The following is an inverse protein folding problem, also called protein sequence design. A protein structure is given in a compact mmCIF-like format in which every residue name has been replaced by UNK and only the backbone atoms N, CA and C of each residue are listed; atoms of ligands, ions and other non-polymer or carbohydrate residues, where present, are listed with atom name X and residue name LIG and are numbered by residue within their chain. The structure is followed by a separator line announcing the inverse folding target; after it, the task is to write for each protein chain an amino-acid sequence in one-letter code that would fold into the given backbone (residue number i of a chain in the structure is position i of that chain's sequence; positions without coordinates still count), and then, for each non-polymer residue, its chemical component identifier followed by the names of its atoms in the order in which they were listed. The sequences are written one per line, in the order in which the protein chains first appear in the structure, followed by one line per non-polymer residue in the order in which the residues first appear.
data_IF_626707678131
#
_entry.id   IF_626707678131
#
_cell.length_a   1.000
_cell.length_b   1.000
_cell.length_c   1.000
_cell.angle_alpha   90.00
_cell.angle_beta   90.00
_cell.angle_gamma   90.00
#
_symmetry.space_group_name_H-M   'P 1'
#
loop_
_entity.id
_entity.type
_entity.pdbx_description
1 polymer ?
#
# COMPACT_ATOMS: atom_id res chain seq x y z
N UNK A 1 -21.40 14.91 5.50
CA UNK A 1 -20.26 15.02 4.61
C UNK A 1 -19.55 14.29 4.22
N UNK A 2 -20.28 12.81 3.78
CA UNK A 2 -19.57 11.71 3.73
C UNK A 2 -20.38 10.78 2.83
N UNK A 3 -20.21 11.27 1.26
CA UNK A 3 -20.40 10.75 0.19
C UNK A 3 -20.08 9.65 -0.76
N UNK A 4 -18.31 9.56 -0.14
CA UNK A 4 -17.78 8.45 -0.66
C UNK A 4 -17.30 7.69 -0.09
N UNK A 5 -17.15 5.94 -0.64
CA UNK A 5 -16.64 5.08 -0.04
C UNK A 5 -16.21 5.24 1.39
N UNK A 6 -16.95 4.38 2.39
CA UNK A 6 -16.32 4.38 3.32
C UNK A 6 -14.87 3.73 3.43
N UNK A 7 -13.85 4.24 4.35
CA UNK A 7 -12.58 3.02 4.56
C UNK A 7 -12.82 1.93 4.63
N UNK A 8 -11.51 0.96 4.20
CA UNK A 8 -11.49 -0.53 4.97
C UNK A 8 -11.82 -0.40 6.51
N UNK A 9 -12.18 -1.44 7.19
CA UNK A 9 -12.46 -1.36 8.38
C UNK A 9 -13.29 -0.25 8.75
N UNK A 10 -13.96 0.62 8.17
CA UNK A 10 -14.97 1.29 8.35
C UNK A 10 -14.22 3.14 8.76
N UNK A 11 -13.52 3.11 9.07
CA UNK A 11 -12.70 4.52 9.35
C UNK A 11 -11.06 4.69 8.85
N UNK A 12 -10.82 5.77 8.48
CA UNK A 12 -8.82 5.80 8.10
C UNK A 12 -8.37 6.06 9.27
N UNK A 13 -7.42 4.94 9.35
CA UNK A 13 -6.85 5.02 10.61
C UNK A 13 -5.63 6.10 10.30
N UNK A 14 -5.62 7.53 10.29
CA UNK A 14 -4.18 8.32 10.25
C UNK A 14 -3.59 8.16 11.43
N UNK A 15 -2.01 7.62 11.69
CA UNK A 15 -1.03 7.35 12.90
C UNK A 15 -0.30 8.51 12.93
N UNK A 16 -0.32 9.59 12.26
CA UNK A 16 0.44 10.83 12.47
C UNK A 16 -0.34 11.29 13.81
N UNK A 17 0.46 11.85 14.58
CA UNK A 17 0.37 12.09 16.13
C UNK A 17 0.20 13.86 15.79
N UNK A 18 -0.41 14.25 16.51
CA UNK A 18 -0.42 15.78 16.85
C UNK A 18 0.91 16.49 17.41
N UNK A 19 0.72 17.81 17.17
CA UNK A 19 2.88 18.42 16.99
C UNK A 19 3.13 18.03 18.42
N UNK A 20 2.23 18.64 19.67
CA UNK A 20 3.07 18.31 20.70
C UNK A 20 3.45 16.53 21.04
N UNK A 21 2.48 15.86 20.79
CA UNK A 21 2.96 14.47 20.99
C UNK A 21 4.00 14.26 20.33
N UNK A 22 4.32 14.70 19.15
CA UNK A 22 5.04 14.19 17.76
C UNK A 22 6.81 15.04 18.70
N UNK A 23 6.46 16.46 19.23
CA UNK A 23 7.66 17.16 19.89
C UNK A 23 8.13 16.12 20.99
N UNK A 24 7.55 15.37 21.72
CA UNK A 24 7.64 14.05 22.77
C UNK A 24 7.92 13.28 22.45
N UNK A 25 8.05 12.99 21.75
CA UNK A 25 8.24 11.18 20.88
C UNK A 25 10.05 11.60 20.27
N UNK A 26 10.02 12.75 19.72
CA UNK A 26 11.38 13.26 19.35
C UNK A 26 12.57 13.59 20.49
N UNK A 27 11.78 13.58 21.63
CA UNK A 27 12.81 13.62 22.92
C UNK A 27 12.58 12.55 23.52
N UNK A 28 12.32 11.71 23.82
CA UNK A 28 11.76 10.56 23.81
C UNK A 28 12.69 9.38 23.15
N UNK A 29 13.17 9.71 22.03
CA UNK A 29 13.87 8.99 21.32
C UNK A 29 15.43 8.88 20.92
N UNK A 30 15.85 9.82 21.82
CA UNK A 30 17.17 10.38 21.93
C UNK A 30 17.90 9.10 23.07
N UNK A 31 17.30 8.55 23.68
CA UNK A 31 17.44 7.36 24.66
C UNK A 31 17.15 6.42 23.92
N UNK A 32 16.56 5.63 23.27
CA UNK A 32 15.57 4.91 22.62
C UNK A 32 16.71 4.20 21.21
N UNK A 33 16.81 3.24 21.31
CA UNK A 33 17.51 2.10 20.20
C UNK A 33 16.13 2.78 18.85
N UNK A 34 16.78 2.80 17.40
CA UNK A 34 16.49 3.04 16.59
C UNK A 34 17.20 1.97 15.34
N UNK A 35 16.13 1.89 14.32
CA UNK A 35 16.11 1.23 12.96
C UNK A 35 16.64 2.19 12.46
N UNK A 36 17.34 2.59 11.05
CA UNK A 36 17.15 3.28 9.97
C UNK A 36 16.88 1.96 9.16
N UNK A 37 15.78 2.75 8.53
CA UNK A 37 14.49 2.08 7.01
C UNK A 37 15.59 2.74 6.19
N UNK A 38 15.24 1.56 5.10
CA UNK A 38 15.36 1.44 3.42
C UNK A 38 14.13 2.66 2.60
N UNK A 39 14.64 2.71 1.42
CA UNK A 39 14.02 3.39 1.06
C UNK A 39 12.16 2.75 1.02
N UNK A 40 12.46 1.72 0.84
CA UNK A 40 10.92 0.73 0.27
C UNK A 40 9.96 0.77 1.87
N UNK A 41 10.99 0.26 2.60
CA UNK A 41 10.51 0.35 4.12
C UNK A 41 9.77 2.02 4.17
N UNK A 42 10.77 3.08 4.03
CA UNK A 42 10.45 4.34 4.31
C UNK A 42 8.71 4.64 4.11
N UNK A 43 9.00 4.31 2.66
CA UNK A 43 7.15 4.34 1.52
C UNK A 43 6.51 3.20 2.07
N UNK A 44 6.63 1.77 2.65
CA UNK A 44 5.69 1.18 3.55
C UNK A 44 5.17 1.91 4.78
N UNK A 45 6.05 2.70 5.69
CA UNK A 45 5.87 3.25 6.81
C UNK A 45 4.84 4.39 6.51
N UNK A 46 4.86 5.02 4.92
CA UNK A 46 4.43 6.29 4.83
C UNK A 46 2.47 5.98 4.32
N UNK A 47 2.59 4.59 3.62
CA UNK A 47 1.33 4.40 3.28
C UNK A 47 0.46 3.39 4.65
N UNK A 48 1.52 3.29 5.62
CA UNK A 48 0.66 2.79 6.93
C UNK A 48 0.35 4.31 7.85
N UNK A 49 0.81 5.33 7.90
CA UNK A 49 1.09 6.25 8.75
C UNK A 49 -0.18 7.25 7.81
N UNK A 50 -0.09 7.50 6.52
CA UNK A 50 -1.11 8.17 6.26
C UNK A 50 -2.52 7.11 6.09
N UNK A 51 -2.81 6.30 6.36
CA UNK A 51 -4.07 5.01 6.41
C UNK A 51 -4.16 4.89 5.15
N UNK A 52 -3.62 4.75 4.27
CA UNK A 52 -3.64 3.96 2.79
C UNK A 52 -3.90 2.22 3.27
N UNK A 53 -3.21 1.85 4.43
CA UNK A 53 -3.32 0.57 4.93
C UNK A 53 -4.70 0.55 5.96
N UNK A 54 -5.19 1.39 6.12
CA UNK A 54 -6.35 1.36 7.14
C UNK A 54 -7.14 -0.04 7.06
N UNK A 55 -7.28 -1.04 8.01
CA UNK A 55 -7.65 -0.85 9.27
C UNK A 55 -6.43 -0.57 10.43
N UNK A 56 -5.37 -1.17 9.34
CA UNK A 56 -3.50 -1.34 10.26
C UNK A 56 -3.26 -0.31 10.87
N UNK A 57 -3.01 -0.48 12.31
CA UNK A 57 -2.44 0.68 13.06
C UNK A 57 -0.97 0.49 13.52
N UNK A 58 -0.19 -0.21 12.84
CA UNK A 58 1.20 -0.88 13.09
C UNK A 58 1.25 -1.38 12.12
N UNK A 59 2.79 -2.54 12.30
CA UNK A 59 3.66 -3.47 11.92
C UNK A 59 2.58 -4.87 12.13
N UNK A 60 2.18 -5.59 11.03
CA UNK A 60 1.85 -6.95 11.46
C UNK A 60 2.28 -7.52 12.67
N UNK A 61 2.02 -8.34 13.98
CA UNK A 61 2.80 -8.66 14.50
C UNK A 61 2.37 -10.49 14.09
N UNK A 62 3.43 -11.71 15.28
CA UNK A 62 3.40 -12.78 14.01
C UNK A 62 1.95 -14.07 13.87
N UNK A 63 0.91 -13.74 14.80
CA UNK A 63 -0.37 -14.01 14.47
C UNK A 63 -1.39 -13.46 13.23
N UNK A 64 -1.36 -12.38 13.14
CA UNK A 64 -2.02 -11.80 12.08
C UNK A 64 -0.95 -11.87 10.76
N UNK A 65 0.37 -11.97 10.90
CA UNK A 65 1.23 -12.40 9.67
C UNK A 65 0.96 -13.46 9.26
N UNK A 66 0.91 -15.10 9.69
CA UNK A 66 0.82 -15.98 9.89
C UNK A 66 -0.80 -16.41 9.35
N UNK A 67 -1.96 -15.46 9.72
CA UNK A 67 -3.42 -15.53 9.51
C UNK A 67 -3.32 -14.66 8.59
N UNK A 68 -2.60 -14.02 7.65
CA UNK A 68 -2.59 -13.32 6.26
C UNK A 68 -2.01 -14.39 5.12
N UNK A 69 -0.95 -14.58 5.46
CA UNK A 69 -0.41 -15.94 5.05
C UNK A 69 -1.32 -17.02 4.30
N UNK A 70 -1.81 -18.27 5.58
CA UNK A 70 -3.04 -18.79 5.51
C UNK A 70 -4.29 -18.89 4.91
N UNK A 71 -4.63 -17.49 5.30
CA UNK A 71 -6.89 -17.20 4.62
C UNK A 71 -6.70 -15.87 4.66
N UNK A 72 -5.36 -14.81 4.23
CA UNK A 72 -5.49 -13.51 3.39
C UNK A 72 -6.92 -12.84 4.39
N UNK A 73 -6.43 -12.82 5.75
CA UNK A 73 -7.36 -12.19 6.47
C UNK A 73 -6.23 -12.27 8.32
N UNK A 74 -6.62 -10.87 8.64
CA UNK A 74 -5.85 -10.74 10.08
C UNK A 74 -6.56 -11.64 10.67
N UNK A 75 -6.15 -11.52 12.03
CA UNK A 75 -6.51 -12.85 13.43
C UNK A 75 -8.12 -12.56 13.85
N UNK A 76 -8.41 -11.01 13.83
CA UNK A 76 -9.98 -10.62 13.91
C UNK A 76 -10.95 -10.69 13.01
N UNK A 77 -10.48 -11.61 11.63
CA UNK A 77 -11.19 -11.81 10.42
C UNK A 77 -11.52 -10.96 9.51
N UNK A 78 -11.37 -9.90 9.57
CA UNK A 78 -10.57 -8.44 8.62
C UNK A 78 -10.08 -9.31 7.30
N UNK A 79 -10.59 -9.09 6.32
CA UNK A 79 -10.05 -9.03 4.66
C UNK A 79 -8.99 -8.59 4.57
N UNK A 80 -7.45 -9.30 4.39
CA UNK A 80 -5.87 -8.69 4.51
C UNK A 80 -5.30 -9.30 3.40
N UNK A 81 -4.76 -9.08 2.19
CA UNK A 81 -4.26 -9.85 1.53
C UNK A 81 -2.56 -10.22 1.99
N UNK A 82 -1.95 -8.84 1.83
CA UNK A 82 -0.35 -9.45 2.32
C UNK A 82 0.06 -8.91 3.47
N UNK A 83 1.40 -9.62 3.92
CA UNK A 83 1.40 -9.12 5.67
C UNK A 83 2.61 -7.82 4.91
N UNK A 84 2.20 -6.98 5.95
CA UNK A 84 3.04 -5.69 6.29
C UNK A 84 3.89 -5.84 7.29
N UNK A 85 5.36 -6.31 7.43
CA UNK A 85 6.30 -6.17 8.55
C UNK A 85 7.57 -5.66 8.64
N UNK A 86 7.77 -5.01 9.62
CA UNK A 86 9.47 -4.75 9.02
C UNK A 86 10.23 -5.65 9.08
N UNK A 87 10.85 -5.59 8.20
CA UNK A 87 12.21 -6.67 8.31
C UNK A 87 13.24 -5.83 8.67
N UNK A 88 14.28 -6.75 9.54
CA UNK A 88 15.45 -6.03 10.34
C UNK A 88 16.45 -7.11 9.80
N UNK A 89 17.84 -7.06 10.44
CA UNK A 89 18.71 -7.90 10.39
C UNK A 89 18.92 -8.27 11.66
N UNK A 90 19.35 -9.35 11.76
CA UNK A 90 19.89 -10.38 13.24
C UNK A 90 20.63 -9.34 14.21
N UNK A 91 21.27 -8.55 13.56
CA UNK A 91 22.00 -8.11 15.13
C UNK A 91 21.38 -6.87 14.99
N UNK A 92 19.89 -6.10 14.85
CA UNK A 92 19.26 -5.46 14.96
C UNK A 92 18.31 -5.90 15.96
N UNK A 93 17.81 -7.15 15.31
CA UNK A 93 16.55 -8.04 15.68
C UNK A 93 17.13 -8.32 17.71
N UNK A 94 18.22 -8.77 17.53
CA UNK A 94 19.12 -8.75 18.77
C UNK A 94 19.43 -8.00 20.08
N UNK A 95 18.77 -6.67 19.23
CA UNK A 95 18.82 -5.15 20.16
C UNK A 95 17.64 -5.06 20.54
N UNK A 96 16.08 -5.61 20.25
CA UNK A 96 14.69 -5.42 20.98
C UNK A 96 14.25 -6.55 21.04
N UNK A 97 13.07 -6.42 21.59
CA UNK A 97 12.41 -7.27 22.62
C UNK A 97 11.11 -6.60 22.57
N UNK A 98 9.86 -7.82 22.51
CA UNK A 98 8.25 -7.13 22.81
C UNK A 98 8.58 -6.11 24.12
N UNK A 99 7.85 -5.33 24.23
CA UNK A 99 7.78 -4.26 25.07
C UNK A 99 8.61 -2.80 25.26
N UNK A 100 10.03 -2.66 24.15
CA UNK A 100 10.81 -2.18 23.92
C UNK A 100 9.77 -0.88 23.13
N UNK A 101 10.10 -0.04 22.74
CA UNK A 101 10.22 1.35 21.92
C UNK A 101 11.15 1.59 21.28
N UNK A 102 11.24 1.91 19.56
CA UNK A 102 12.41 1.67 19.05
C UNK A 102 11.60 3.22 17.97
N UNK A 103 12.80 3.96 17.99
CA UNK A 103 12.57 4.99 17.04
C UNK A 103 13.05 4.92 15.44
N UNK A 104 11.74 4.80 14.36
CA UNK A 104 12.18 4.65 13.19
C UNK A 104 12.83 5.99 12.15
N UNK A 105 13.67 5.78 11.27
CA UNK A 105 14.17 6.74 10.66
C UNK A 105 14.65 6.48 9.44
N UNK A 106 14.41 7.95 8.70
CA UNK A 106 14.73 7.56 7.43
C UNK A 106 16.46 7.29 7.42
N UNK A 107 16.94 6.97 5.93
CA UNK A 107 18.76 7.05 5.36
C UNK A 107 19.38 8.51 6.09
N UNK A 108 18.35 9.57 5.92
CA UNK A 108 19.47 10.58 6.57
C UNK A 108 19.48 10.81 8.12
N UNK A 109 18.69 9.48 8.89
CA UNK A 109 18.50 9.71 10.26
C UNK A 109 17.45 10.66 10.87
N UNK A 110 16.74 11.17 9.96
CA UNK A 110 15.20 12.14 10.05
C UNK A 110 14.44 11.04 11.21
N UNK A 111 13.58 11.20 12.21
CA UNK A 111 12.74 10.35 12.75
C UNK A 111 11.47 10.50 12.28
N UNK A 112 11.12 9.62 11.39
CA UNK A 112 9.84 8.97 11.32
C UNK A 112 8.87 8.90 11.84
N UNK A 113 8.81 7.85 12.47
CA UNK A 113 7.64 7.34 13.73
C UNK A 113 8.59 6.74 15.03
N UNK A 114 7.92 6.35 15.72
CA UNK A 114 8.38 5.41 17.17
C UNK A 114 6.89 4.58 17.25
N UNK A 115 7.61 3.17 17.16
CA UNK A 115 7.12 1.65 16.73
C UNK A 115 7.24 1.37 18.73
N UNK A 116 6.09 0.70 18.86
CA UNK A 116 5.53 0.27 20.20
C UNK A 116 5.83 -1.47 19.79
N UNK A 117 6.86 -2.31 20.15
CA UNK A 117 7.05 -3.67 19.81
C UNK A 117 6.46 -4.75 20.76
N UNK A 118 5.40 -4.94 19.60
CA UNK A 118 4.91 -6.23 19.98
C UNK A 118 5.23 -7.74 19.75
N UNK A 119 5.95 -7.84 18.74
CA UNK A 119 6.77 -9.42 18.63
C UNK A 119 7.94 -9.12 17.65
N UNK A 120 8.86 -9.67 18.05
CA UNK A 120 10.08 -9.79 16.90
C UNK A 120 10.64 -11.57 17.11
N UNK A 121 10.36 -11.67 15.62
CA UNK A 121 10.86 -13.46 15.32
C UNK A 121 11.69 -13.85 14.04
N UNK A 122 12.05 -14.94 14.23
CA UNK A 122 12.74 -15.12 12.61
C UNK A 122 11.70 -15.25 12.07
N UNK A 123 11.68 -15.54 11.00
CA UNK A 123 10.59 -15.76 9.44
C UNK A 123 11.72 -17.16 9.64
N UNK A 124 10.68 -18.29 9.30
CA UNK A 124 10.46 -19.37 8.94
C UNK A 124 9.58 -19.66 7.84
N UNK A 125 10.67 -19.58 6.64
CA UNK A 125 10.90 -19.78 5.10
C UNK A 125 9.53 -21.29 4.93
N UNK A 126 10.10 -21.82 6.10
CA UNK A 126 9.15 -23.46 5.43
C UNK A 126 8.07 -23.94 6.06
N UNK A 127 7.99 -23.08 7.11
CA UNK A 127 6.06 -22.76 7.93
C UNK A 127 5.72 -22.10 6.82
N UNK A 128 6.14 -20.73 6.54
CA UNK A 128 5.41 -19.94 5.69
C UNK A 128 5.25 -20.31 4.61
N UNK A 129 5.63 -20.86 3.49
CA UNK A 129 5.59 -21.68 2.56
C UNK A 129 4.31 -22.79 2.62
N UNK A 130 4.37 -23.47 4.00
CA UNK A 130 3.35 -24.73 3.92
C UNK A 130 1.98 -23.84 3.89
N UNK A 131 2.21 -22.45 5.21
CA UNK A 131 0.82 -21.88 5.24
C UNK A 131 0.42 -20.97 3.54
N UNK A 132 1.10 -20.66 2.78
CA UNK A 132 0.41 -20.09 1.66
C UNK A 132 0.00 -21.14 0.71
N UNK A 133 0.53 -22.11 0.49
CA UNK A 133 0.49 -23.78 -0.34
C UNK A 133 -1.04 -24.06 0.06
N UNK A 134 -1.82 -23.64 1.25
CA UNK A 134 -2.97 -24.00 2.05
C UNK A 134 -3.88 -22.78 2.08
N UNK A 135 -3.40 -21.51 1.45
CA UNK A 135 -4.58 -20.54 1.00
C UNK A 135 -4.77 -20.31 -0.15
N UNK A 136 -6.15 -19.52 -0.68
CA UNK A 136 -6.58 -19.75 -1.74
C UNK A 136 -5.81 -18.65 -2.72
N UNK A 137 -4.95 -18.23 -2.16
CA UNK A 137 -3.49 -17.42 -3.22
C UNK A 137 -2.31 -17.32 -2.34
N UNK A 138 -1.85 -18.87 -3.17
CA UNK A 138 -0.26 -18.80 -2.98
C UNK A 138 0.76 -17.89 -3.07
N UNK A 139 0.87 -17.58 -3.67
CA UNK A 139 1.70 -16.58 -4.66
C UNK A 139 1.50 -15.11 -4.03
N UNK A 140 2.86 -14.23 -4.23
CA UNK A 140 2.49 -12.69 -4.22
C UNK A 140 2.82 -11.86 -3.06
N UNK A 141 3.73 -13.44 -2.27
CA UNK A 141 4.12 -12.97 -0.68
C UNK A 141 5.68 -13.29 -1.11
N UNK A 142 6.86 -12.70 -0.83
CA UNK A 142 7.85 -12.03 -0.94
C UNK A 142 8.60 -12.82 0.64
N UNK A 143 9.35 -13.74 0.49
CA UNK A 143 9.60 -14.44 2.10
C UNK A 143 11.23 -14.61 1.97
N UNK A 144 12.15 -14.07 2.57
CA UNK A 144 13.47 -13.66 2.88
C UNK A 144 13.50 -14.54 3.84
N UNK A 145 14.62 -15.93 3.47
CA UNK A 145 15.26 -16.30 4.41
C UNK A 145 16.44 -15.75 5.33
N UNK A 146 15.84 -15.78 6.05
CA UNK A 146 17.30 -15.25 7.86
C UNK A 146 16.37 -14.14 8.06
N UNK A 147 15.40 -13.23 7.49
CA UNK A 147 15.35 -12.30 7.57
C UNK A 147 14.42 -12.26 9.43
N UNK A 148 14.66 -11.05 9.80
CA UNK A 148 13.76 -11.11 11.00
C UNK A 148 12.86 -10.14 11.21
N UNK A 149 11.46 -10.40 11.28
CA UNK A 149 10.32 -9.52 11.47
C UNK A 149 9.98 -8.96 12.72
N UNK A 150 9.53 -7.43 12.46
CA UNK A 150 8.89 -7.14 14.05
C UNK A 150 7.65 -6.24 13.80
N UNK A 151 6.39 -6.36 14.45
CA UNK A 151 5.71 -6.43 15.07
C UNK A 151 5.30 -5.34 16.02
N UNK A 152 4.31 -4.47 15.48
CA UNK A 152 3.93 -3.49 16.78
C UNK A 152 3.77 -2.34 16.20
N UNK A 153 2.70 -1.30 17.46
CA UNK A 153 1.97 -0.07 16.85
C UNK A 153 2.70 1.08 16.10
N UNK A 154 2.38 1.72 15.35
CA UNK A 154 3.12 3.01 14.94
C UNK A 154 2.31 4.24 15.46
N UNK A 155 3.14 5.25 15.96
CA UNK A 155 2.92 6.48 15.77
C UNK A 155 4.09 7.65 15.39
N UNK A 156 3.29 7.81 14.48
CA UNK A 156 3.78 8.52 13.08
C UNK A 156 4.23 10.04 13.50
N UNK A 157 5.79 10.70 13.45
CA UNK A 157 6.10 11.69 13.81
C UNK A 157 6.01 12.86 13.31
N UNK A 158 6.60 12.45 11.80
CA UNK A 158 6.79 13.22 10.74
C UNK A 158 6.56 12.13 9.25
N UNK A 159 5.87 12.50 7.83
CA UNK A 159 5.87 11.83 6.68
C UNK A 159 7.60 11.72 6.19
N UNK A 160 7.56 11.10 5.55
CA UNK A 160 9.14 11.15 5.28
C UNK A 160 8.80 12.49 4.03
N UNK A 161 10.14 13.08 3.87
CA UNK A 161 10.47 14.21 2.99
C UNK A 161 10.39 13.95 1.47
N UNK A 162 9.79 14.11 0.74
CA UNK A 162 9.96 13.99 -1.19
C UNK A 162 10.65 15.26 -1.43
N UNK A 163 11.25 15.77 -2.67
CA UNK A 163 11.43 16.65 -2.98
C UNK A 163 10.66 16.67 -4.61
N UNK A 164 10.45 15.52 -5.26
CA UNK A 164 10.16 15.37 -6.48
C UNK A 164 8.60 14.81 -6.47
N UNK A 165 7.92 15.61 -7.46
CA UNK A 165 6.29 15.26 -7.62
C UNK A 165 5.37 15.79 -6.28
N UNK A 166 5.86 16.77 -5.71
CA UNK A 166 5.14 17.11 -4.69
C UNK A 166 3.64 17.16 -4.67
N UNK A 167 3.57 17.92 -5.56
CA UNK A 167 1.74 18.33 -6.35
C UNK A 167 0.98 16.96 -5.83
N UNK A 168 1.72 15.54 -6.46
CA UNK A 168 1.27 14.79 -7.31
C UNK A 168 0.68 14.24 -5.59
N UNK A 169 1.77 13.89 -4.44
CA UNK A 169 1.65 13.21 -3.11
C UNK A 169 0.93 13.08 -2.27
N UNK A 170 -0.39 12.80 -2.81
CA UNK A 170 -1.49 13.37 -1.67
C UNK A 170 -1.94 11.75 -1.46
N UNK A 171 -1.63 12.20 0.19
CA UNK A 171 -2.35 11.25 1.42
C UNK A 171 -3.83 10.78 1.04
N UNK A 172 -4.17 9.83 1.63
CA UNK A 172 -5.67 9.26 1.66
C UNK A 172 -6.51 10.02 1.58
N UNK A 173 -6.22 11.27 3.59
CA UNK A 173 -6.97 12.07 3.51
C UNK A 173 -7.26 13.30 3.25
N UNK A 174 -6.05 13.34 2.38
CA UNK A 174 -5.70 14.89 1.65
C UNK A 174 -6.74 14.50 0.29
N UNK A 175 -6.54 13.35 -0.43
CA UNK A 175 -7.04 13.29 -1.76
C UNK A 175 -8.66 13.55 -1.38
N UNK A 176 -9.08 12.58 -0.50
CA UNK A 176 -10.31 12.24 -0.27
C UNK A 176 -11.73 13.54 0.41
N UNK A 177 -10.21 14.49 0.88
CA UNK A 177 -11.00 16.01 0.87
C UNK A 177 -10.98 17.13 -0.55
N UNK A 178 -9.90 16.73 -1.04
CA UNK A 178 -10.40 16.96 -2.35
C UNK A 178 -11.37 16.16 -3.34
N UNK A 179 -11.25 14.97 -3.22
CA UNK A 179 -12.61 14.60 -3.84
C UNK A 179 -14.07 14.90 -3.51
N UNK A 180 -14.09 14.90 -2.44
CA UNK A 180 -15.01 15.73 -1.38
C UNK A 180 -15.82 17.03 -2.31
N UNK A 181 -14.67 18.11 -1.70
CA UNK A 181 -15.16 19.06 -2.34
C UNK A 181 -15.56 19.27 -4.10
N UNK A 182 -14.86 18.40 -5.03
CA UNK A 182 -15.50 18.55 -5.86
C UNK A 182 -16.74 17.34 -6.16
N UNK A 183 -17.43 16.88 -5.52
CA UNK A 183 -18.69 16.72 -5.28
C UNK A 183 -18.50 15.04 -5.82
N UNK A 184 -16.97 14.21 -5.87
CA UNK A 184 -17.04 12.86 -6.67
C UNK A 184 -18.05 11.97 -5.86
N UNK A 185 -18.22 11.08 -6.48
CA UNK A 185 -19.17 10.14 -5.91
C UNK A 185 -18.93 8.59 -5.62
N UNK A 186 -18.80 8.38 -7.20
CA UNK A 186 -18.35 7.15 -7.58
C UNK A 186 -16.86 7.56 -8.89
N UNK A 187 -15.90 6.80 -7.95
CA UNK A 187 -14.73 7.16 -8.45
C UNK A 187 -14.33 5.74 -9.00
N UNK A 188 -14.00 5.58 -10.54
CA UNK A 188 -13.04 4.60 -10.89
C UNK A 188 -11.35 4.90 -10.60
N UNK A 189 -10.87 3.61 -10.12
CA UNK A 189 -9.41 3.93 -10.11
C UNK A 189 -8.52 2.75 -11.62
N UNK A 190 -7.33 3.44 -11.74
CA UNK A 190 -5.91 2.66 -12.49
C UNK A 190 -4.84 2.62 -11.54
N UNK A 191 -4.39 2.10 -10.99
CA UNK A 191 -3.54 1.34 -10.02
C UNK A 191 -2.63 1.07 -10.87
N UNK A 192 -1.47 2.15 -11.56
CA UNK A 192 -0.68 1.65 -12.66
C UNK A 192 0.86 1.40 -12.14
N UNK A 193 1.62 0.07 -12.94
CA UNK A 193 2.40 -0.25 -12.14
C UNK A 193 3.34 0.16 -13.84
N UNK A 194 3.38 0.52 -14.95
CA UNK A 194 4.05 0.60 -16.45
C UNK A 194 3.05 1.65 -17.22
N UNK A 195 3.98 2.47 -17.80
CA UNK A 195 3.01 3.33 -18.75
C UNK A 195 1.92 2.92 -18.96
N UNK A 196 0.61 3.61 -19.95
CA UNK A 196 -0.23 3.53 -20.11
C UNK A 196 0.30 3.91 -21.55
N UNK A 197 -0.44 3.04 -22.10
CA UNK A 197 -1.03 2.99 -23.94
C UNK A 197 -2.11 3.46 -24.23
N UNK A 198 -2.58 3.45 -25.45
CA UNK A 198 -3.84 3.57 -25.96
C UNK A 198 -4.82 2.76 -25.66
N UNK A 199 -4.86 1.36 -25.87
CA UNK A 199 -6.10 0.71 -24.99
C UNK A 199 -5.90 0.40 -23.33
N UNK A 200 -4.94 1.16 -22.68
CA UNK A 200 -5.70 1.07 -21.25
C UNK A 200 -6.07 2.21 -21.20
N UNK A 201 -5.62 3.54 -22.44
CA UNK A 201 -6.29 4.62 -22.09
C UNK A 201 -7.75 4.32 -22.38
N UNK A 202 -7.94 4.06 -23.29
CA UNK A 202 -9.41 3.59 -24.30
C UNK A 202 -10.55 3.20 -22.66
N UNK A 203 -9.52 1.93 -22.08
CA UNK A 203 -10.38 1.05 -21.13
C UNK A 203 -10.83 1.79 -19.93
N UNK A 204 -9.82 3.02 -19.43
CA UNK A 204 -9.82 3.48 -18.27
C UNK A 204 -11.35 4.85 -18.79
N UNK A 205 -11.33 5.13 -19.66
CA UNK A 205 -11.88 6.51 -20.19
C UNK A 205 -13.64 5.27 -20.39
N UNK A 206 -13.69 4.37 -21.09
CA UNK A 206 -14.70 3.59 -21.17
C UNK A 206 -15.48 3.13 -19.45
N UNK A 207 -14.49 2.71 -18.77
CA UNK A 207 -15.04 2.11 -17.59
C UNK A 207 -15.40 3.30 -17.17
N UNK A 208 -15.14 4.44 -16.36
CA UNK A 208 -15.25 5.64 -16.11
C UNK A 208 -16.47 6.09 -16.91
N UNK A 209 -16.59 5.78 -18.02
CA UNK A 209 -18.69 6.54 -19.05
C UNK A 209 -19.34 5.53 -18.69
N UNK A 210 -19.08 4.06 -18.34
CA UNK A 210 -20.03 3.03 -18.08
C UNK A 210 -20.35 3.00 -17.17
N UNK A 211 -19.50 3.39 -15.88
CA UNK A 211 -19.96 3.46 -14.29
C UNK A 211 -20.26 4.81 -13.88
N UNK A 212 -20.40 6.25 -15.28
CA UNK A 212 -21.11 7.05 -14.75
C UNK A 212 -19.75 8.00 -13.47
N UNK A 213 -18.50 7.31 -13.85
CA UNK A 213 -17.82 7.62 -12.67
C UNK A 213 -16.61 8.51 -12.77
N UNK A 214 -15.84 9.69 -12.13
CA UNK A 214 -14.97 10.39 -12.29
C UNK A 214 -13.64 8.98 -12.19
N UNK A 215 -12.56 9.62 -12.95
CA UNK A 215 -11.23 8.88 -13.08
C UNK A 215 -10.28 8.93 -12.06
N UNK A 216 -9.84 8.58 -11.04
CA UNK A 216 -8.41 8.29 -10.28
C UNK A 216 -7.07 7.56 -11.23
N UNK A 217 -6.24 8.34 -11.61
CA UNK A 217 -4.94 7.30 -12.16
C UNK A 217 -3.99 7.67 -10.77
N UNK A 218 -4.00 6.43 -10.19
CA UNK A 218 -2.52 6.21 -8.91
C UNK A 218 -1.52 5.38 -9.87
N UNK A 219 -0.79 5.55 -9.99
CA UNK A 219 0.36 5.19 -10.58
C UNK A 219 1.61 5.09 -9.22
N UNK A 220 2.22 3.71 -9.06
CA UNK A 220 2.84 3.25 -8.19
C UNK A 220 4.47 4.65 -8.53
N UNK A 221 4.72 5.45 -7.62
CA UNK A 221 5.70 6.10 -7.87
C UNK A 221 7.08 6.04 -6.27
N UNK A 222 7.35 4.91 -5.46
CA UNK A 222 8.13 4.73 -4.67
C UNK A 222 9.46 4.31 -5.65
N UNK A 223 11.01 4.80 -5.25
CA UNK A 223 11.55 4.68 -5.90
C UNK A 223 12.73 5.58 -5.02
N UNK A 224 14.16 5.28 -4.89
CA UNK A 224 15.10 6.02 -4.73
C UNK A 224 15.69 6.35 -6.20
N UNK A 225 16.41 7.80 -6.02
CA UNK A 225 16.85 8.34 -7.43
C UNK A 225 18.09 7.39 -7.85
N UNK A 226 18.77 6.31 -7.20
CA UNK A 226 20.04 5.45 -7.17
C UNK A 226 19.75 3.98 -7.74
N UNK A 227 18.63 3.42 -6.53
CA UNK A 227 17.98 2.35 -6.96
C UNK A 227 17.05 1.80 -7.70
N UNK A 228 16.39 3.28 -8.17
CA UNK A 228 15.10 2.44 -8.76
C UNK A 228 14.27 4.15 -9.68
N UNK A 229 15.30 4.70 -10.00
CA UNK A 229 14.67 5.88 -10.82
C UNK A 229 13.42 5.82 -12.16
N UNK A 230 12.81 4.52 -12.42
CA UNK A 230 12.12 4.45 -13.32
C UNK A 230 11.05 4.94 -13.25
N UNK A 231 10.49 4.93 -12.04
CA UNK A 231 9.42 5.67 -11.27
C UNK A 231 9.39 7.17 -11.65
N UNK A 232 10.18 7.75 -11.97
CA UNK A 232 10.07 9.26 -12.78
C UNK A 232 9.59 9.29 -13.75
N UNK A 233 10.25 8.49 -15.10
CA UNK A 233 9.72 8.13 -16.30
C UNK A 233 8.47 7.76 -16.33
N UNK A 234 7.99 6.77 -15.87
CA UNK A 234 6.49 6.76 -15.52
C UNK A 234 5.65 7.96 -15.21
N UNK A 235 5.73 8.67 -14.01
CA UNK A 235 5.05 9.87 -13.75
C UNK A 235 5.01 10.41 -14.87
N UNK A 236 6.31 10.95 -14.79
CA UNK A 236 6.10 11.86 -16.45
C UNK A 236 5.37 11.41 -17.30
N UNK A 237 5.56 9.89 -17.92
CA UNK A 237 4.24 9.68 -18.80
C UNK A 237 3.31 10.02 -18.65
N UNK A 238 2.75 9.70 -17.40
CA UNK A 238 1.60 10.05 -16.30
C UNK A 238 0.82 11.32 -16.91
N UNK A 239 2.12 12.31 -16.70
CA UNK A 239 1.37 13.70 -16.57
C UNK A 239 1.74 14.21 -17.99
N UNK A 240 2.65 13.63 -19.28
CA UNK A 240 2.10 13.95 -20.33
C UNK A 240 0.76 13.50 -21.22
N UNK A 241 0.22 12.45 -20.54
CA UNK A 241 -0.91 12.34 -20.78
C UNK A 241 -2.40 12.87 -20.35
N UNK A 242 -1.96 13.54 -19.42
CA UNK A 242 -3.25 14.14 -18.76
C UNK A 242 -3.78 15.09 -19.56
N UNK A 243 -3.24 15.33 -20.64
CA UNK A 243 -3.51 16.40 -21.71
C UNK A 243 -5.14 16.00 -22.63
N UNK A 244 -4.88 14.10 -22.63
CA UNK A 244 -5.79 13.43 -23.21
C UNK A 244 -6.81 13.59 -22.47
N UNK A 245 -6.76 13.30 -20.96
CA UNK A 245 -8.34 13.41 -20.21
C UNK A 245 -9.18 14.22 -20.00
N UNK A 246 -10.33 14.35 -20.06
CA UNK A 246 -10.86 15.17 -19.27
C UNK A 246 -10.56 15.67 -18.06
N UNK A 247 -10.08 17.38 -17.99
CA UNK A 247 -10.14 17.82 -16.72
C UNK A 247 -10.96 17.93 -15.65
N UNK A 248 -12.39 17.85 -15.99
CA UNK A 248 -13.18 17.80 -14.97
C UNK A 248 -13.46 16.79 -14.12
N UNK A 249 -12.94 15.51 -14.72
CA UNK A 249 -13.18 13.86 -14.18
C UNK A 249 -12.98 13.21 -14.15
N UNK A 250 -11.41 13.61 -14.28
CA UNK A 250 -9.94 12.52 -14.03
C UNK A 250 -8.82 13.86 -13.16
N UNK A 251 -8.49 12.72 -12.41
CA UNK A 251 -6.99 13.01 -11.52
C UNK A 251 -5.93 12.36 -11.52
N UNK A 252 -5.07 12.89 -11.19
CA UNK A 252 -3.52 12.36 -11.02
C UNK A 252 -3.28 12.49 -9.64
N UNK A 253 -2.66 11.26 -8.94
CA UNK A 253 -2.07 11.22 -8.16
C UNK A 253 -1.06 10.14 -7.73
N UNK A 254 -0.02 10.08 -7.17
CA UNK A 254 0.86 8.92 -7.16
C UNK A 254 0.97 8.22 -5.67
N UNK A 255 1.32 6.98 -5.89
CA UNK A 255 1.67 6.60 -4.33
C UNK A 255 3.01 6.40 -4.35
N UNK A 256 3.81 6.30 -2.80
CA UNK A 256 4.94 6.52 -2.82
C UNK A 256 5.52 5.42 -2.42
N UNK A 257 4.85 4.17 -3.07
CA UNK A 257 5.49 2.62 -2.69
C UNK A 257 6.08 2.28 -4.51
N UNK A 258 6.91 1.32 -4.74
CA UNK A 258 7.25 0.68 -5.44
C UNK A 258 6.18 -0.05 -6.16
N UNK A 259 6.20 -0.61 -7.31
CA UNK A 259 5.55 -1.64 -7.37
C UNK A 259 5.90 -2.82 -6.87
N UNK A 260 4.81 -4.19 -6.50
CA UNK A 260 5.71 -5.03 -6.05
C UNK A 260 5.42 -6.30 -7.55
N UNK A 261 5.02 -7.24 -6.97
CA UNK A 261 4.62 -8.64 -7.98
C UNK A 261 4.00 -8.46 -8.84
N UNK A 262 3.22 -8.77 -10.12
CA UNK A 262 1.74 -8.91 -10.08
C UNK A 262 0.89 -10.19 -10.21
N UNK A 263 0.64 -10.50 -8.61
CA UNK A 263 -0.24 -11.18 -8.18
C UNK A 263 -1.50 -11.07 -7.96
N UNK A 264 -2.34 -12.08 -7.61
CA UNK A 264 -3.85 -11.41 -7.26
C UNK A 264 -3.54 -10.87 -5.93
N UNK A 265 -2.81 -11.18 -4.74
CA UNK A 265 -2.99 -10.32 -3.85
C UNK A 265 -2.40 -8.92 -3.55
N UNK A 266 -1.80 -8.31 -4.31
CA UNK A 266 -1.48 -7.08 -4.82
C UNK A 266 -2.53 -6.57 -5.12
N UNK A 267 -3.35 -7.12 -6.30
CA UNK A 267 -4.51 -6.84 -6.58
C UNK A 267 -5.76 -6.47 -5.70
N UNK A 268 -5.71 -7.44 -5.00
CA UNK A 268 -6.91 -7.01 -3.43
C UNK A 268 -6.19 -5.93 -2.65
N UNK A 269 -4.97 -6.30 -2.47
CA UNK A 269 -4.05 -5.03 -1.65
C UNK A 269 -4.62 -3.43 -2.20
N UNK A 270 -4.38 -3.44 -3.27
CA UNK A 270 -4.45 -2.28 -4.53
C UNK A 270 -6.05 -1.72 -3.93
N UNK A 271 -6.95 -2.87 -3.85
CA UNK A 271 -8.38 -2.68 -4.41
C UNK A 271 -8.76 -2.06 -2.46
N UNK A 272 -7.59 -2.53 -1.59
CA UNK A 272 -8.10 -2.27 -0.03
C UNK A 272 -7.33 -0.58 -0.21
N UNK A 273 -6.28 -0.20 -0.79
CA UNK A 273 -5.71 1.08 -0.81
C UNK A 273 -6.57 2.03 -1.70
N UNK A 274 -6.71 1.62 -2.68
CA UNK A 274 -7.92 2.25 -3.34
C UNK A 274 -9.21 2.62 -2.78
N UNK A 275 -10.03 1.49 -2.05
CA UNK A 275 -11.29 2.17 -1.08
C UNK A 275 -10.68 3.37 -0.08
N UNK A 276 -9.28 2.97 0.07
CA UNK A 276 -8.84 3.76 2.01
C UNK A 276 -8.41 5.66 0.44
N UNK A 277 -8.69 5.34 -0.39
CA UNK A 277 -8.08 6.72 -1.10
C UNK A 277 -9.72 7.02 -1.56
N UNK A 278 -10.64 6.44 -1.79
CA UNK A 278 -11.92 6.97 -1.80
C UNK A 278 -12.51 6.43 -3.03
N UNK A 279 -12.03 5.70 -3.77
CA UNK A 279 -12.16 4.66 -4.64
C UNK A 279 -13.35 3.65 -5.02
N UNK A 280 -14.34 3.68 -5.52
CA UNK A 280 -15.48 2.67 -5.44
C UNK A 280 -15.64 1.68 -6.38
N UNK A 281 -14.57 2.34 -7.36
CA UNK A 281 -13.95 1.15 -8.46
C UNK A 281 -12.66 0.62 -8.94
N UNK A 282 -12.52 -0.24 -9.30
CA UNK A 282 -10.65 -0.51 -8.95
C UNK A 282 -10.94 -1.42 -10.68
N UNK A 283 -10.22 -0.79 -11.65
CA UNK A 283 -9.39 -1.40 -12.71
C UNK A 283 -8.59 -2.41 -12.80
N UNK A 284 -8.93 -4.16 -12.56
CA UNK A 284 -7.71 -4.93 -12.50
C UNK A 284 -7.76 -5.36 -13.05
N UNK A 285 -6.05 -5.85 -14.22
CA UNK A 285 -5.92 -6.78 -15.00
C UNK A 285 -5.13 -5.25 -16.35
N UNK A 286 -5.03 -6.07 -17.11
CA UNK A 286 -4.27 -5.45 -18.77
C UNK A 286 -3.50 -5.00 -19.00
N UNK A 287 -2.43 -5.20 -17.43
CA UNK A 287 -1.01 -5.44 -17.33
C UNK A 287 -0.29 -6.32 -18.04
N UNK A 288 1.14 -5.43 -18.56
CA UNK A 288 1.96 -6.18 -19.21
C UNK A 288 2.53 -7.38 -18.38
N UNK A 289 2.74 -8.89 -18.46
CA UNK A 289 3.78 -9.70 -17.73
C UNK A 289 4.93 -9.91 -18.59
N UNK A 290 5.73 -9.72 -17.09
CA UNK A 290 7.31 -9.94 -18.37
C UNK A 290 7.88 -11.41 -18.94
N UNK A 291 6.46 -12.49 -18.88
CA UNK A 291 6.51 -13.48 -19.20
C UNK A 291 5.88 -13.17 -20.61
N UNK A 292 5.44 -12.57 -21.56
CA UNK A 292 4.89 -12.24 -22.73
C UNK A 292 3.39 -13.56 -22.81
N UNK A 293 3.52 -14.35 -21.42
CA UNK A 293 2.18 -15.21 -22.08
C UNK A 293 0.75 -14.84 -21.95
N UNK A 294 0.28 -13.63 -21.64
CA UNK A 294 -1.07 -13.42 -21.18
C UNK A 294 -1.55 -12.59 -22.17
N UNK A 295 -2.94 -12.04 -22.11
CA UNK A 295 -3.91 -11.89 -23.19
C UNK A 295 -4.31 -10.75 -21.69
N UNK A 296 -4.45 -9.44 -22.61
CA UNK A 296 -4.52 -8.07 -21.61
C UNK A 296 -6.00 -8.49 -20.91
N UNK A 297 -6.27 -8.84 -19.39
CA UNK A 297 -7.18 -9.14 -18.59
C UNK A 297 -7.42 -10.53 -18.25
N UNK A 298 -6.95 -11.56 -18.81
CA UNK A 298 -6.84 -12.99 -18.48
C UNK A 298 -5.28 -12.67 -17.77
N UNK A 299 -4.69 -12.06 -17.12
CA UNK A 299 -3.74 -11.85 -16.25
C UNK A 299 -4.22 -11.82 -15.04
N UNK A 300 -5.96 -10.75 -14.63
CA UNK A 300 -6.56 -11.41 -13.40
C UNK A 300 -7.21 -13.24 -13.64
N UNK A 301 -8.04 -13.91 -14.52
CA UNK A 301 -8.27 -14.62 -14.69
C UNK A 301 -7.39 -16.31 -15.04
N UNK A 302 -6.15 -15.71 -14.99
CA UNK A 302 -5.45 -17.05 -15.44
C UNK A 302 -4.40 -17.55 -13.84
N UNK A 303 -4.23 -16.42 -13.27
CA UNK A 303 -4.23 -16.76 -11.79
C UNK A 303 -4.81 -17.17 -10.86
N UNK A 304 -6.23 -17.51 -10.91
CA UNK A 304 -7.09 -18.00 -10.57
C UNK A 304 -6.83 -19.48 -10.49
N UNK A 305 -6.45 -19.67 -9.19
CA UNK A 305 -6.09 -21.44 -8.74
C UNK A 305 -7.15 -21.14 -7.69
N UNK A 306 -8.31 -21.30 -8.25
CA UNK A 306 -9.65 -21.69 -7.55
C UNK A 306 -10.48 -20.34 -6.46
N UNK A 307 -10.33 -18.91 -6.61
CA UNK A 307 -9.85 -17.74 -6.03
C UNK A 307 -11.36 -16.93 -6.73
N UNK A 308 -12.74 -16.66 -5.94
CA UNK A 308 -13.52 -15.98 -6.76
C UNK A 308 -13.31 -14.69 -6.59
N UNK A 309 -12.81 -13.69 -7.45
CA UNK A 309 -12.74 -12.77 -7.56
C UNK A 309 -13.71 -11.89 -6.94
N UNK A 310 -14.87 -11.77 -7.33
CA UNK A 310 -16.61 -11.19 -7.20
C UNK A 310 -16.70 -11.41 -5.74
N UNK A 311 -16.25 -12.62 -5.39
CA UNK A 311 -16.33 -12.58 -3.88
C UNK A 311 -15.70 -12.16 -3.09
N UNK A 312 -14.54 -11.76 -3.30
CA UNK A 312 -14.00 -10.99 -2.62
C UNK A 312 -13.74 -10.05 -2.53
N UNK A 313 -14.25 -8.77 -3.66
CA UNK A 313 -14.51 -7.65 -4.52
C UNK A 313 -15.85 -7.31 -3.43
N UNK A 314 -16.45 -8.36 -3.08
CA UNK A 314 -17.79 -8.24 -2.08
C UNK A 314 -17.11 -8.07 -0.47
N UNK A 315 -16.22 -8.98 -0.13
CA UNK A 315 -15.54 -8.76 1.35
C UNK A 315 -15.12 -7.75 0.99
N UNK A 316 -14.08 -6.89 0.07
CA UNK A 316 -13.52 -5.76 0.14
C UNK A 316 -14.39 -4.06 -0.08
N UNK A 317 -15.46 -4.60 -0.40
CA UNK A 317 -17.00 -2.97 -0.30
C UNK A 317 -16.34 -2.91 -1.84
N UNK A 318 -15.50 -3.33 -2.49
CA UNK A 318 -15.28 -2.29 -3.71
C UNK A 318 -15.51 -3.10 -5.26
N UNK A 319 -15.92 -2.31 -6.21
CA UNK A 319 -16.37 -2.85 -7.07
C UNK A 319 -15.17 -3.07 -8.31
#
# INVERSE_FOLDING_TARGET
MDHLIAPHGGKLVDLIVPADRAEALKKEAFDLPSISLDWQQAGELEMLMGGAYSPLTGYLGKADFESVLKSMTLSDGTAWPIPISLSVNEKQAAQIKPGDRVALRDGEGFMLAMLDVSDVWQLDVAQSVSLLEKSPAPKGVELVSGAWLVGGKIEGVSMPQHHDFTSLRLGPAELRSQLARRGWRRIVTYMARQPMHQAQFAFCLRSAIEHEANLLLLPCGGGDLTGNAGYITLIRSFQAMMSRFPVATTQLAMLPVAARTSSLREKLLGAIVARNYGCTHVIMGGEHQAAGECRRGEDVTRDHDGLNIVAESHRLGVT
#
